data_IF_575659852102
#
_entry.id   IF_575659852102
#
_cell.length_a   1.000
_cell.length_b   1.000
_cell.length_c   1.000
_cell.angle_alpha   90.00
_cell.angle_beta   90.00
_cell.angle_gamma   90.00
#
_symmetry.space_group_name_H-M   'P 1'
#
loop_
_entity.id
_entity.type
_entity.pdbx_description
1 polymer ?
#
# COMPACT_ATOMS: atom_id res chain seq x y z
N UNK A 1 0.57 -8.97 16.94
CA UNK A 1 0.71 -10.77 16.64
C UNK A 1 -0.04 -10.94 15.52
N UNK A 2 -1.11 -10.27 15.44
CA UNK A 2 -2.21 -10.64 13.89
C UNK A 2 -1.63 -10.05 12.78
N UNK A 3 -1.03 -8.68 12.84
CA UNK A 3 -0.19 -8.13 12.02
C UNK A 3 0.60 -9.10 11.16
N UNK A 4 1.76 -9.14 11.59
CA UNK A 4 2.83 -10.26 11.13
C UNK A 4 2.26 -11.85 10.76
N UNK A 5 1.33 -12.26 11.15
CA UNK A 5 0.89 -13.28 10.15
C UNK A 5 0.31 -12.76 9.55
N UNK A 6 -0.77 -11.92 9.11
CA UNK A 6 -1.21 -11.09 7.86
C UNK A 6 -0.03 -10.84 6.47
N UNK A 7 1.01 -10.58 7.44
CA UNK A 7 2.07 -9.78 6.81
C UNK A 7 2.98 -11.16 5.95
N UNK A 8 2.94 -12.20 6.39
CA UNK A 8 3.51 -13.47 6.24
C UNK A 8 2.69 -14.41 4.75
N UNK A 9 1.22 -14.31 5.56
CA UNK A 9 0.52 -15.00 4.38
C UNK A 9 0.38 -14.22 3.39
N UNK A 10 0.44 -12.62 3.21
CA UNK A 10 0.41 -11.74 2.00
C UNK A 10 1.84 -12.24 1.05
N UNK A 11 2.52 -11.90 2.00
CA UNK A 11 4.16 -12.26 1.59
C UNK A 11 4.07 -13.81 0.29
N UNK A 12 3.70 -14.95 1.70
CA UNK A 12 3.61 -16.06 0.45
C UNK A 12 2.42 -16.21 -0.78
N UNK A 13 1.22 -15.44 -0.56
CA UNK A 13 0.39 -15.28 -1.35
C UNK A 13 0.80 -14.67 -2.64
N UNK A 14 1.69 -13.20 -2.41
CA UNK A 14 1.97 -12.88 -3.73
C UNK A 14 3.29 -13.08 -4.07
N UNK A 15 4.03 -13.85 -3.69
CA UNK A 15 5.17 -14.62 -4.27
C UNK A 15 4.20 -15.87 -4.96
N UNK A 16 2.95 -16.57 -4.70
CA UNK A 16 2.85 -17.48 -5.54
C UNK A 16 1.96 -17.12 -7.01
N UNK A 17 1.40 -15.85 -6.59
CA UNK A 17 0.76 -15.04 -8.13
C UNK A 17 1.98 -14.57 -9.13
N UNK A 18 3.23 -14.08 -7.95
CA UNK A 18 3.91 -13.04 -8.97
C UNK A 18 5.08 -13.56 -9.41
N UNK A 19 5.50 -14.93 -9.03
CA UNK A 19 7.07 -15.87 -8.81
C UNK A 19 8.13 -14.95 -8.12
N UNK A 20 7.91 -13.18 -7.60
CA UNK A 20 8.81 -12.34 -7.19
C UNK A 20 9.12 -12.37 -6.03
N UNK A 21 10.31 -12.66 -5.49
CA UNK A 21 10.88 -12.96 -4.35
C UNK A 21 10.50 -11.63 -3.58
N UNK A 22 11.07 -10.33 -4.25
CA UNK A 22 10.91 -9.24 -4.02
C UNK A 22 9.67 -8.93 -2.61
N UNK A 23 8.56 -9.61 -2.69
CA UNK A 23 7.52 -9.78 -1.67
C UNK A 23 7.37 -10.19 -0.53
N UNK A 24 8.78 -11.37 -0.40
CA UNK A 24 9.77 -11.46 1.47
C UNK A 24 9.09 -10.20 1.53
N UNK A 25 9.96 -9.10 1.33
CA UNK A 25 10.48 -8.32 2.39
C UNK A 25 9.04 -7.10 2.65
N UNK A 26 7.82 -7.97 2.71
CA UNK A 26 6.79 -7.30 3.28
C UNK A 26 6.67 -7.84 4.38
N UNK A 27 7.59 -9.21 5.19
CA UNK A 27 7.65 -10.00 6.02
C UNK A 27 8.66 -8.92 7.24
N UNK A 28 9.35 -7.91 6.78
CA UNK A 28 10.11 -6.86 7.46
C UNK A 28 9.15 -5.98 7.78
N UNK A 29 8.42 -5.48 7.23
CA UNK A 29 7.18 -4.41 7.50
C UNK A 29 6.19 -5.12 8.70
N UNK A 30 6.14 -6.07 8.79
CA UNK A 30 5.22 -6.74 9.36
C UNK A 30 6.24 -6.83 10.87
N UNK A 31 7.67 -7.26 11.23
CA UNK A 31 8.08 -7.48 11.70
C UNK A 31 8.71 -5.90 12.36
N UNK A 32 8.56 -4.92 12.27
CA UNK A 32 8.94 -3.26 11.93
C UNK A 32 7.74 -3.34 13.12
N UNK A 33 6.35 -3.22 12.43
CA UNK A 33 4.96 -2.88 13.12
C UNK A 33 4.94 -3.67 14.45
N UNK A 34 5.56 -5.13 14.47
CA UNK A 34 5.54 -5.71 15.69
C UNK A 34 5.93 -5.25 16.76
N UNK A 35 7.08 -4.02 16.73
CA UNK A 35 7.98 -3.55 17.43
C UNK A 35 7.40 -2.51 17.67
N UNK A 36 6.82 -1.84 16.86
CA UNK A 36 6.79 -0.18 17.29
C UNK A 36 4.96 -0.03 17.70
N UNK A 37 4.27 -1.06 17.23
CA UNK A 37 3.21 -0.93 17.73
C UNK A 37 2.10 0.03 17.30
N UNK A 38 2.30 0.48 16.18
CA UNK A 38 1.21 1.03 15.40
C UNK A 38 0.32 0.91 15.06
N UNK A 39 -0.97 0.98 15.86
CA UNK A 39 -2.03 -0.05 15.74
C UNK A 39 -3.03 1.07 14.06
N UNK A 40 -3.01 2.67 14.21
CA UNK A 40 -3.26 2.87 12.49
C UNK A 40 -2.66 2.53 11.54
N UNK A 41 -1.54 2.85 11.40
CA UNK A 41 -0.67 2.66 10.30
C UNK A 41 -0.55 0.94 9.92
N UNK A 42 -1.06 -0.38 10.81
CA UNK A 42 -0.78 -1.18 10.68
C UNK A 42 -2.35 -1.65 10.15
N UNK A 43 -3.77 -1.05 10.44
CA UNK A 43 -4.91 -0.62 9.62
C UNK A 43 -4.45 -0.45 8.03
N UNK A 44 -4.12 0.82 8.06
CA UNK A 44 -3.86 1.23 6.58
C UNK A 44 -3.10 0.08 6.11
N UNK A 45 -1.85 -0.55 6.42
CA UNK A 45 -0.91 -1.40 5.95
C UNK A 45 -2.00 -2.57 5.57
N UNK A 46 -2.80 -2.97 6.42
CA UNK A 46 -3.74 -3.85 6.15
C UNK A 46 -4.67 -4.15 4.69
N UNK A 47 -5.24 -2.98 4.62
CA UNK A 47 -5.96 -2.35 3.41
C UNK A 47 -4.96 -2.25 2.03
N UNK A 48 -3.78 -2.27 2.36
CA UNK A 48 -2.72 -2.20 1.44
C UNK A 48 -2.30 -3.63 0.65
N UNK A 49 -1.98 -4.73 2.13
CA UNK A 49 -1.50 -5.70 1.79
C UNK A 49 -3.10 -6.18 0.55
N UNK A 50 -4.40 -6.23 1.30
CA UNK A 50 -5.60 -6.85 0.55
C UNK A 50 -5.74 -6.65 -0.95
N UNK A 51 -5.29 -4.84 -0.91
CA UNK A 51 -5.73 -4.62 -2.34
C UNK A 51 -4.39 -5.10 -3.32
N UNK A 52 -3.03 -5.57 -2.74
CA UNK A 52 -1.71 -6.11 -3.78
C UNK A 52 -2.32 -7.42 -4.05
N UNK A 53 -3.09 -8.12 -2.68
CA UNK A 53 -3.89 -9.54 -3.51
C UNK A 53 -4.73 -9.52 -4.15
N UNK A 54 -5.75 -8.74 -4.03
CA UNK A 54 -6.60 -8.63 -5.15
C UNK A 54 -5.79 -8.24 -5.91
N UNK A 55 -5.07 -7.43 -6.61
CA UNK A 55 -4.67 -7.48 -7.93
C UNK A 55 -3.47 -8.70 -8.50
N UNK A 56 -2.85 -8.61 -7.59
CA UNK A 56 -1.84 -9.73 -8.11
C UNK A 56 -2.93 -11.25 -8.68
N UNK A 57 -3.93 -11.56 -7.74
CA UNK A 57 -4.62 -12.88 -8.72
C UNK A 57 -5.84 -12.22 -9.42
N UNK A 58 -5.92 -10.73 -9.67
CA UNK A 58 -6.84 -10.09 -10.94
C UNK A 58 -6.13 -10.27 -12.19
N UNK A 59 -4.86 -9.72 -11.61
CA UNK A 59 -3.80 -9.70 -12.90
C UNK A 59 -3.43 -11.08 -13.55
N UNK A 60 -3.43 -12.41 -12.57
CA UNK A 60 -3.20 -13.81 -13.17
C UNK A 60 -4.06 -13.98 -14.00
N UNK A 61 -5.64 -13.66 -13.21
CA UNK A 61 -6.92 -14.59 -14.31
C UNK A 61 -6.83 -13.58 -15.82
N UNK A 62 -6.27 -12.52 -15.64
CA UNK A 62 -6.93 -11.99 -16.88
C UNK A 62 -5.20 -11.64 -17.80
N UNK A 63 -4.45 -11.90 -17.09
CA UNK A 63 -3.11 -12.54 -18.52
C UNK A 63 -2.00 -10.62 -18.15
N UNK A 64 -2.61 -9.86 -17.68
CA UNK A 64 -1.47 -8.88 -17.64
C UNK A 64 -0.69 -8.69 -16.34
N UNK A 65 0.26 -7.81 -17.01
CA UNK A 65 1.39 -7.50 -15.86
C UNK A 65 0.88 -6.20 -14.71
N UNK A 66 0.99 -6.46 -13.70
CA UNK A 66 0.70 -6.43 -12.51
C UNK A 66 1.67 -4.73 -12.20
N UNK A 67 1.88 -3.72 -13.28
CA UNK A 67 2.93 -2.21 -13.01
C UNK A 67 2.69 -1.69 -12.00
N UNK A 68 1.12 -1.31 -10.83
CA UNK A 68 0.56 -0.78 -9.74
C UNK A 68 0.92 -1.19 -8.47
N UNK A 69 1.92 -3.30 -8.71
CA UNK A 69 1.77 -3.96 -7.62
C UNK A 69 3.22 -3.30 -6.70
N UNK A 70 4.32 -3.28 -7.60
CA UNK A 70 5.75 -2.71 -6.93
C UNK A 70 5.42 -1.29 -6.08
N UNK A 71 4.62 -0.25 -6.82
CA UNK A 71 4.59 0.87 -6.39
C UNK A 71 3.79 0.95 -5.33
N UNK A 72 3.02 0.36 -5.13
CA UNK A 72 1.97 -0.47 -3.18
C UNK A 72 3.15 -0.90 -2.52
N UNK A 73 4.25 -1.81 -3.25
CA UNK A 73 5.00 -2.09 -2.22
C UNK A 73 6.31 -0.93 -1.49
N UNK A 74 6.42 -0.29 -2.45
CA UNK A 74 7.36 0.49 -1.91
C UNK A 74 6.30 1.96 -0.75
N UNK A 75 5.10 1.82 -1.04
CA UNK A 75 4.34 2.65 -0.49
C UNK A 75 4.22 2.07 0.56
N UNK A 76 4.59 0.78 0.88
CA UNK A 76 4.34 0.17 2.40
C UNK A 76 5.71 0.19 2.95
N UNK A 77 7.18 0.15 2.12
CA UNK A 77 8.09 0.77 2.58
C UNK A 77 8.02 2.81 2.92
N UNK A 78 7.86 2.93 2.61
CA UNK A 78 7.71 4.62 2.80
C UNK A 78 6.45 5.07 4.48
N UNK A 79 5.79 4.09 4.40
CA UNK A 79 4.81 4.13 5.72
C UNK A 79 6.16 3.99 6.64
N UNK A 80 7.23 3.37 6.73
CA UNK A 80 8.53 3.06 7.95
C UNK A 80 8.67 4.80 8.12
N UNK A 81 9.06 4.92 7.12
CA UNK A 81 10.05 6.29 7.21
C UNK A 81 9.10 7.40 7.37
N UNK A 82 7.82 7.37 6.97
CA UNK A 82 6.45 8.14 7.68
C UNK A 82 6.44 7.44 9.13
N UNK A 83 6.70 6.72 9.56
CA UNK A 83 6.56 6.35 11.27
C UNK A 83 7.47 7.09 12.29
N UNK A 84 8.25 6.78 11.43
CA UNK A 84 10.26 7.20 11.96
C UNK A 84 9.61 8.96 11.75
N UNK A 85 9.64 9.71 11.29
CA UNK A 85 10.00 10.73 10.97
C UNK A 85 8.53 11.39 11.58
N UNK A 86 6.84 11.05 11.77
CA UNK A 86 6.35 11.92 12.37
C UNK A 86 5.34 12.47 11.79
N UNK A 87 5.89 13.44 10.79
CA UNK A 87 5.67 14.44 9.87
C UNK A 87 4.98 14.34 9.03
N UNK A 88 3.85 14.95 9.11
CA UNK A 88 2.57 15.38 8.20
C UNK A 88 3.74 15.72 6.94
N UNK A 89 4.27 16.04 6.51
CA UNK A 89 5.03 16.27 5.04
C UNK A 89 5.27 14.81 4.25
N UNK A 90 5.77 13.81 5.55
CA UNK A 90 6.14 12.51 5.03
C UNK A 90 4.77 11.49 4.81
N UNK A 91 3.85 12.09 5.07
CA UNK A 91 2.71 11.01 4.27
C UNK A 91 2.28 11.60 2.98
N UNK A 92 2.95 12.47 2.61
CA UNK A 92 2.57 12.86 1.28
C UNK A 92 3.09 11.62 0.25
N UNK A 93 4.13 11.19 0.17
CA UNK A 93 5.17 10.69 -0.23
C UNK A 93 3.83 8.80 -0.62
N UNK A 94 3.63 8.76 0.57
CA UNK A 94 3.06 7.50 1.33
C UNK A 94 1.52 7.49 0.22
N UNK A 95 0.51 9.06 0.34
CA UNK A 95 -0.35 8.59 -0.26
C UNK A 95 -0.27 9.14 -2.21
N UNK A 96 0.97 9.83 -2.25
CA UNK A 96 1.08 9.62 -3.86
C UNK A 96 1.41 8.61 -4.20
N UNK A 97 2.37 7.77 -3.77
CA UNK A 97 3.06 6.25 -4.14
C UNK A 97 1.52 4.93 -4.25
N UNK A 98 0.21 5.31 -3.25
CA UNK A 98 -0.67 4.74 -3.37
C UNK A 98 -1.86 5.07 -4.90
N UNK A 99 -1.95 6.31 -4.21
CA UNK A 99 -2.69 7.23 -5.29
C UNK A 99 -1.91 6.78 -7.14
N UNK A 100 -0.77 6.74 -7.34
CA UNK A 100 0.15 6.33 -8.83
C UNK A 100 -0.43 4.66 -8.73
N UNK A 101 0.03 4.04 -7.68
CA UNK A 101 -0.40 2.66 -7.60
C UNK A 101 -2.14 2.36 -8.81
N UNK A 102 -3.12 3.22 -7.80
CA UNK A 102 -4.23 2.62 -8.13
C UNK A 102 -4.35 3.60 -9.64
N UNK A 103 -3.70 4.40 -9.99
CA UNK A 103 -4.31 5.43 -11.14
C UNK A 103 -3.60 4.23 -12.11
N UNK A 104 -2.24 3.41 -12.09
CA UNK A 104 -2.02 2.70 -12.95
C UNK A 104 -2.68 1.20 -13.38
N UNK A 105 -3.16 1.17 -12.35
CA UNK A 105 -4.54 -0.53 -12.19
C UNK A 105 -5.53 0.04 -12.44
N UNK A 106 -6.09 1.02 -12.60
CA UNK A 106 -7.21 1.81 -13.13
C UNK A 106 -7.03 1.62 -14.68
N UNK A 107 -5.58 2.18 -15.10
CA UNK A 107 -5.47 2.40 -16.14
C UNK A 107 -5.41 1.11 -17.17
N UNK A 108 -5.41 0.23 -16.74
CA UNK A 108 -4.96 -1.31 -17.11
C UNK A 108 -6.41 -1.80 -17.74
N UNK A 109 -7.32 -1.44 -17.06
CA UNK A 109 -9.26 -1.92 -17.24
C UNK A 109 -9.90 -0.56 -17.77
N UNK A 110 -9.72 0.86 -17.59
CA UNK A 110 -10.18 1.74 -17.97
C UNK A 110 -9.98 2.40 -18.72
N UNK A 111 -8.29 2.19 -19.50
CA UNK A 111 -7.61 3.35 -20.16
C UNK A 111 -7.64 4.57 -19.53
N UNK A 112 -7.81 5.86 -19.93
CA UNK A 112 -7.28 7.11 -19.58
C UNK A 112 -8.00 7.26 -18.42
N UNK A 113 -9.63 6.64 -18.73
CA UNK A 113 -10.53 7.26 -17.72
C UNK A 113 -9.77 6.55 -16.30
N UNK A 114 -9.09 5.12 -16.71
CA UNK A 114 -8.59 4.84 -15.29
C UNK A 114 -7.65 5.39 -14.54
N UNK A 115 -6.37 7.08 -15.21
CA UNK A 115 -5.81 7.39 -14.77
C UNK A 115 -6.45 8.13 -13.45
N UNK A 116 -7.52 8.22 -13.57
CA UNK A 116 -8.36 9.54 -12.53
C UNK A 116 -8.89 8.85 -11.26
N UNK A 117 -8.75 7.36 -11.11
CA UNK A 117 -9.01 6.53 -10.52
C UNK A 117 -7.75 6.94 -8.88
N UNK A 118 -6.84 6.91 -9.18
CA UNK A 118 -5.92 7.48 -8.15
C UNK A 118 -6.40 9.33 -7.50
N UNK A 119 -7.44 9.73 -8.17
CA UNK A 119 -7.63 10.88 -7.52
C UNK A 119 -8.47 10.83 -6.30
N UNK A 120 -9.15 9.41 -5.81
CA UNK A 120 -9.63 9.02 -4.80
C UNK A 120 -8.72 9.11 -3.30
N UNK A 121 -7.67 9.16 -3.73
CA UNK A 121 -7.00 9.29 -2.56
C UNK A 121 -6.82 10.50 -1.86
N UNK A 122 -7.16 12.08 -2.71
CA UNK A 122 -6.78 13.01 -2.38
C UNK A 122 -8.26 13.74 -1.17
N UNK A 123 -9.42 12.65 -0.80
CA UNK A 123 -10.26 13.40 0.09
C UNK A 123 -9.83 12.80 1.37
N UNK A 124 -9.07 11.43 1.29
CA UNK A 124 -8.40 10.52 2.05
C UNK A 124 -7.60 11.26 2.79
N UNK A 125 -6.46 12.32 1.67
CA UNK A 125 -5.33 13.18 2.54
C UNK A 125 -5.83 14.61 2.97
N UNK A 126 -6.89 15.13 2.35
CA UNK A 126 -7.22 16.34 2.94
C UNK A 126 -7.92 15.37 4.42
N UNK A 127 -9.02 14.65 4.60
CA UNK A 127 -9.23 14.28 5.73
C UNK A 127 -7.74 14.12 6.91
N UNK A 128 -6.53 13.26 6.74
CA UNK A 128 -5.75 13.45 7.49
C UNK A 128 -5.02 14.26 7.19
N UNK A 129 -4.78 15.32 6.75
CA UNK A 129 -3.93 16.55 7.50
C UNK A 129 -5.12 17.16 7.83
N UNK A 130 -6.25 17.33 7.66
CA UNK A 130 -7.52 18.00 8.61
C UNK A 130 -7.04 17.81 10.41
N UNK A 131 -7.51 16.24 10.09
CA UNK A 131 -7.45 15.65 11.64
C UNK A 131 -6.18 16.00 12.26
N UNK A 132 -4.93 16.44 11.45
CA UNK A 132 -3.75 16.24 12.20
C UNK A 132 -3.35 17.64 12.73
N UNK A 133 -3.61 18.97 11.61
CA UNK A 133 -3.42 20.41 11.78
C UNK A 133 -4.50 20.76 12.98
N UNK A 134 -5.44 19.87 13.49
CA UNK A 134 -6.08 20.22 14.53
C UNK A 134 -5.74 19.87 15.83
N UNK A 135 -4.39 19.64 16.52
CA UNK A 135 -4.00 18.89 16.90
C UNK A 135 -2.34 19.87 17.56
N UNK A 136 -2.45 20.72 16.77
CA UNK A 136 -1.21 21.92 17.24
C UNK A 136 -2.30 23.16 17.55
#
# INVERSE_FOLDING_TARGET
MSFLLFSIATSIILFYFTKSYLFFSVIAIGIYYLIRNNIKLQSLLSLTYVLMIALSFFSTIRGYEPKGLIFLLISCFVSILYDIFKSPIWSFPLYLLLGISISLIGSIKYGTIGYFFGFLIIPIFLKEFKKRGEQD
#
